data_IF_045749922150
#
_entry.id   IF_045749922150
#
_cell.length_a   1.000
_cell.length_b   1.000
_cell.length_c   1.000
_cell.angle_alpha   90.00
_cell.angle_beta   90.00
_cell.angle_gamma   90.00
#
_symmetry.space_group_name_H-M   'P 1'
#
loop_
_entity.id
_entity.type
_entity.pdbx_description
1 polymer ?
#
# COMPACT_ATOMS: atom_id res chain seq x y z
N UNK A 1 -42.51 48.94 -45.22
CA UNK A 1 -42.49 47.73 -44.68
C UNK A 1 -41.68 46.92 -45.45
N UNK A 2 -40.43 46.51 -45.37
CA UNK A 2 -39.84 45.62 -45.68
C UNK A 2 -39.79 44.23 -44.94
N UNK A 3 -40.07 43.26 -45.68
CA UNK A 3 -40.28 41.78 -44.80
C UNK A 3 -39.17 41.12 -45.48
N UNK A 4 -38.14 40.89 -44.25
CA UNK A 4 -36.58 40.03 -43.67
C UNK A 4 -36.90 38.94 -44.73
N UNK A 5 -36.16 38.76 -45.26
CA UNK A 5 -35.49 36.99 -45.49
C UNK A 5 -35.12 36.21 -44.61
N UNK A 6 -36.22 34.79 -44.91
CA UNK A 6 -35.83 34.25 -44.03
C UNK A 6 -34.82 33.08 -44.51
N UNK A 7 -33.62 32.76 -43.16
CA UNK A 7 -32.73 32.21 -43.74
C UNK A 7 -33.16 30.46 -44.50
N UNK A 8 -32.49 30.59 -45.41
CA UNK A 8 -32.71 29.11 -46.20
C UNK A 8 -31.77 28.04 -45.48
N UNK A 9 -32.05 26.52 -45.75
CA UNK A 9 -32.01 25.29 -45.55
C UNK A 9 -30.48 25.39 -45.66
N UNK A 10 -29.83 25.05 -43.91
CA UNK A 10 -28.20 25.07 -44.48
C UNK A 10 -28.18 23.41 -44.66
N UNK A 11 -27.65 23.39 -45.76
CA UNK A 11 -26.81 21.71 -46.18
C UNK A 11 -25.83 21.43 -45.34
N UNK A 12 -26.26 20.30 -44.49
CA UNK A 12 -24.98 19.90 -44.16
C UNK A 12 -23.89 19.00 -44.73
N UNK A 13 -22.37 19.10 -44.60
CA UNK A 13 -22.12 18.79 -45.61
C UNK A 13 -21.94 17.18 -45.09
N UNK A 14 -21.77 15.99 -46.63
CA UNK A 14 -21.75 14.98 -46.65
C UNK A 14 -20.96 13.75 -46.11
N UNK A 15 -20.02 14.05 -45.78
CA UNK A 15 -18.90 14.28 -44.88
C UNK A 15 -19.39 13.77 -43.44
N UNK A 16 -20.30 14.73 -42.95
CA UNK A 16 -20.79 14.94 -41.82
C UNK A 16 -21.68 13.56 -41.24
N UNK A 17 -22.23 12.96 -42.65
CA UNK A 17 -23.31 12.06 -42.35
C UNK A 17 -22.36 10.28 -42.63
N UNK A 18 -21.45 10.58 -43.10
CA UNK A 18 -20.54 9.64 -43.44
C UNK A 18 -19.71 9.33 -42.28
N UNK A 19 -19.52 10.33 -41.40
CA UNK A 19 -18.49 10.39 -40.01
C UNK A 19 -19.80 9.56 -39.11
N UNK A 20 -20.94 10.02 -39.07
CA UNK A 20 -22.06 9.69 -37.94
C UNK A 20 -22.50 7.86 -38.63
N UNK A 21 -22.34 7.51 -39.60
CA UNK A 21 -22.54 6.27 -40.19
C UNK A 21 -21.49 5.29 -39.48
N UNK A 22 -20.10 5.72 -39.34
CA UNK A 22 -19.01 5.08 -39.14
C UNK A 22 -18.62 4.77 -37.35
N UNK A 23 -19.00 5.85 -36.85
CA UNK A 23 -19.31 5.92 -35.41
C UNK A 23 -20.23 4.99 -34.71
N UNK A 24 -21.75 4.95 -35.70
CA UNK A 24 -22.39 3.84 -35.19
C UNK A 24 -21.97 2.55 -35.56
N UNK A 25 -21.51 2.12 -36.94
CA UNK A 25 -21.07 1.25 -37.23
C UNK A 25 -19.77 0.83 -36.04
N UNK A 26 -19.16 1.48 -35.67
CA UNK A 26 -17.84 0.88 -34.75
C UNK A 26 -18.85 1.02 -33.03
N UNK A 27 -19.81 1.25 -32.81
CA UNK A 27 -20.36 1.44 -31.64
C UNK A 27 -21.23 0.18 -32.01
N UNK A 28 -21.53 -0.29 -32.89
CA UNK A 28 -22.38 -1.60 -33.29
C UNK A 28 -21.38 -2.74 -33.01
N UNK A 29 -20.18 -2.89 -33.51
CA UNK A 29 -19.22 -3.79 -33.86
C UNK A 29 -18.71 -3.92 -32.18
N UNK A 30 -18.90 -2.48 -31.38
CA UNK A 30 -17.78 -2.92 -29.94
C UNK A 30 -19.26 -3.84 -29.31
N UNK A 31 -20.41 -3.73 -29.49
CA UNK A 31 -21.42 -3.91 -28.56
C UNK A 31 -21.46 -5.58 -29.07
N UNK A 32 -21.09 -6.17 -30.08
CA UNK A 32 -21.38 -7.55 -30.69
C UNK A 32 -20.13 -8.52 -30.21
N UNK A 33 -19.17 -7.39 -29.90
CA UNK A 33 -17.83 -8.26 -29.30
C UNK A 33 -17.57 -7.84 -27.92
N UNK A 34 -18.65 -7.67 -27.14
CA UNK A 34 -18.48 -7.72 -25.28
C UNK A 34 -18.66 -9.10 -25.25
N UNK A 35 -17.80 -9.59 -24.37
CA UNK A 35 -17.64 -10.78 -23.80
C UNK A 35 -19.18 -11.19 -22.82
N UNK A 36 -19.78 -12.49 -23.34
CA UNK A 36 -20.93 -12.56 -22.92
C UNK A 36 -20.77 -12.17 -21.05
N UNK A 37 -21.53 -11.14 -20.10
CA UNK A 37 -21.38 -11.63 -18.60
C UNK A 37 -21.46 -12.95 -18.46
N UNK A 38 -20.40 -13.64 -18.00
CA UNK A 38 -20.31 -14.84 -17.13
C UNK A 38 -21.44 -14.93 -15.49
N UNK A 39 -22.36 -14.79 -16.17
CA UNK A 39 -23.64 -15.18 -15.21
C UNK A 39 -24.03 -16.17 -15.20
N UNK A 40 -23.76 -17.08 -14.01
CA UNK A 40 -24.59 -18.49 -14.04
C UNK A 40 -23.83 -19.63 -14.68
N UNK A 41 -22.27 -20.08 -14.15
CA UNK A 41 -22.01 -20.87 -14.30
C UNK A 41 -21.99 -21.17 -12.84
N UNK A 42 -22.82 -21.84 -12.20
CA UNK A 42 -22.34 -21.81 -11.04
C UNK A 42 -21.13 -22.80 -11.00
N UNK A 43 -19.73 -22.96 -10.23
CA UNK A 43 -18.99 -23.42 -10.37
C UNK A 43 -19.03 -24.48 -8.87
N UNK A 44 -20.00 -25.23 -9.40
CA UNK A 44 -20.20 -26.34 -8.51
C UNK A 44 -18.75 -27.62 -8.58
N UNK A 45 -17.59 -27.30 -7.80
CA UNK A 45 -16.88 -28.56 -8.36
C UNK A 45 -15.08 -28.29 -8.46
N UNK A 46 -15.28 -27.20 -8.90
CA UNK A 46 -13.46 -27.30 -8.55
C UNK A 46 -12.77 -27.03 -7.25
N UNK A 47 -12.00 -27.76 -6.83
CA UNK A 47 -11.36 -27.47 -5.67
C UNK A 47 -10.78 -26.54 -5.77
N UNK A 48 -11.58 -25.57 -4.68
CA UNK A 48 -10.57 -24.12 -4.39
C UNK A 48 -9.51 -24.14 -3.93
N UNK A 49 -8.42 -23.76 -4.69
CA UNK A 49 -7.06 -24.03 -4.28
C UNK A 49 -7.04 -23.42 -2.24
N UNK A 50 -6.80 -23.72 -1.58
CA UNK A 50 -6.69 -23.57 0.31
C UNK A 50 -6.38 -21.71 -0.13
N UNK A 51 -6.98 -21.08 0.42
CA UNK A 51 -6.88 -19.79 0.34
C UNK A 51 -5.82 -19.76 1.51
N UNK A 52 -5.18 -19.30 0.81
CA UNK A 52 -3.97 -18.84 1.93
C UNK A 52 -4.40 -17.91 2.90
N UNK A 53 -4.69 -18.71 3.90
CA UNK A 53 -4.88 -18.02 5.41
C UNK A 53 -3.93 -17.40 5.47
N UNK A 54 -4.50 -15.86 5.42
CA UNK A 54 -3.79 -14.68 5.55
C UNK A 54 -3.42 -14.95 7.22
N UNK A 55 -2.40 -15.14 7.80
CA UNK A 55 -2.00 -15.57 9.00
C UNK A 55 -2.42 -14.14 9.11
N UNK A 56 -2.85 -13.95 10.48
CA UNK A 56 -3.38 -12.67 11.56
C UNK A 56 -1.80 -12.15 11.12
N UNK A 57 -1.42 -11.22 11.15
CA UNK A 57 0.23 -9.97 11.00
C UNK A 57 0.64 -10.41 12.30
N UNK A 58 0.13 -10.43 13.35
CA UNK A 58 0.43 -10.71 14.69
C UNK A 58 0.90 -12.24 14.86
N UNK A 59 0.98 -13.25 14.05
CA UNK A 59 1.32 -14.46 14.49
C UNK A 59 2.51 -14.63 13.82
N UNK A 60 2.56 -14.01 12.27
CA UNK A 60 4.04 -13.53 11.62
C UNK A 60 5.22 -12.97 12.94
N UNK A 61 4.29 -12.06 13.88
CA UNK A 61 5.68 -11.41 14.42
C UNK A 61 5.86 -12.37 15.53
N UNK A 62 5.00 -12.82 16.38
CA UNK A 62 5.23 -14.17 17.13
C UNK A 62 6.30 -15.16 16.33
N UNK A 63 5.74 -15.86 15.38
CA UNK A 63 6.44 -16.65 14.68
C UNK A 63 8.48 -16.34 14.01
N UNK A 64 8.39 -14.55 14.08
CA UNK A 64 9.59 -14.46 13.99
C UNK A 64 11.02 -13.79 15.07
N UNK A 65 10.24 -13.90 16.45
CA UNK A 65 11.07 -13.22 17.47
C UNK A 65 10.23 -14.02 18.66
N UNK A 66 11.10 -14.65 19.57
CA UNK A 66 10.83 -15.15 21.29
C UNK A 66 10.37 -13.83 22.06
N UNK A 67 9.64 -13.75 23.00
CA UNK A 67 9.65 -12.57 23.59
C UNK A 67 10.70 -12.55 24.81
N UNK A 68 11.71 -12.98 24.77
CA UNK A 68 13.00 -12.66 25.04
C UNK A 68 13.28 -11.86 24.06
N UNK A 69 13.55 -11.61 23.16
CA UNK A 69 14.11 -11.00 22.06
C UNK A 69 13.24 -9.66 21.52
N UNK A 70 12.08 -10.26 21.75
CA UNK A 70 10.96 -8.92 21.78
C UNK A 70 11.19 -8.04 22.65
N UNK A 71 11.60 -8.63 24.45
CA UNK A 71 11.83 -7.62 25.36
C UNK A 71 13.60 -6.82 24.62
N UNK A 72 14.20 -7.73 24.77
CA UNK A 72 15.73 -7.27 24.19
C UNK A 72 15.49 -5.97 22.86
N UNK A 73 14.92 -5.93 22.10
CA UNK A 73 14.37 -4.92 21.17
C UNK A 73 13.77 -3.86 21.53
N UNK A 74 13.03 -3.78 22.70
CA UNK A 74 12.95 -2.65 23.15
C UNK A 74 13.60 -2.08 24.08
N UNK A 75 14.46 -3.00 24.92
CA UNK A 75 15.50 -2.37 25.74
C UNK A 75 16.61 -1.66 24.84
N UNK A 76 16.90 -1.97 23.54
CA UNK A 76 17.57 -1.84 22.44
C UNK A 76 17.49 -0.57 22.01
N UNK A 77 15.84 -0.21 21.82
CA UNK A 77 15.27 0.88 20.78
C UNK A 77 14.90 1.69 22.28
N UNK A 78 14.91 1.45 23.30
CA UNK A 78 14.84 2.60 24.47
C UNK A 78 15.94 3.57 24.59
N UNK A 79 16.94 2.59 24.28
CA UNK A 79 18.62 3.42 24.61
C UNK A 79 19.20 3.74 23.45
N UNK A 80 18.74 3.62 21.96
CA UNK A 80 19.42 3.90 21.32
C UNK A 80 18.18 4.73 19.64
N UNK A 81 17.17 4.29 20.31
CA UNK A 81 16.28 4.76 19.13
C UNK A 81 15.34 5.70 19.83
N UNK A 82 14.81 5.69 20.86
CA UNK A 82 13.66 6.43 21.61
C UNK A 82 14.05 8.13 21.62
N UNK A 83 15.34 8.82 21.68
CA UNK A 83 15.95 10.09 21.39
C UNK A 83 14.64 10.53 20.46
N UNK A 84 14.75 9.58 19.19
CA UNK A 84 14.00 10.65 17.90
C UNK A 84 12.92 10.03 17.47
N UNK A 85 12.98 8.96 18.14
CA UNK A 85 11.40 7.97 17.87
C UNK A 85 10.65 7.96 18.89
N UNK A 86 10.32 8.61 19.70
CA UNK A 86 9.65 8.89 21.50
C UNK A 86 7.98 8.03 20.62
N UNK A 87 7.54 7.10 20.89
CA UNK A 87 6.32 6.21 20.91
C UNK A 87 5.62 6.14 19.54
N UNK A 88 6.57 6.06 18.71
CA UNK A 88 6.73 5.72 17.36
C UNK A 88 6.49 6.91 16.53
N UNK A 89 7.08 8.07 17.35
CA UNK A 89 6.78 9.48 16.09
C UNK A 89 8.10 9.52 15.79
N UNK A 90 8.69 10.83 15.05
CA UNK A 90 10.25 10.99 14.62
C UNK A 90 10.06 13.07 14.62
N UNK A 91 10.90 12.99 16.01
CA UNK A 91 11.30 14.77 15.91
C UNK A 91 12.23 15.01 15.13
N UNK A 92 12.62 14.61 14.00
CA UNK A 92 13.05 15.20 12.72
C UNK A 92 12.59 15.40 11.79
N UNK A 93 12.23 14.59 11.39
CA UNK A 93 10.71 14.47 10.04
C UNK A 93 9.94 13.53 10.50
N UNK A 94 8.83 14.75 10.55
CA UNK A 94 7.23 14.43 11.36
C UNK A 94 6.86 13.33 10.44
N UNK A 95 7.13 13.28 9.15
CA UNK A 95 6.45 12.79 8.21
C UNK A 95 6.84 10.77 8.03
N UNK A 96 8.23 10.94 9.00
CA UNK A 96 8.61 9.71 8.23
C UNK A 96 8.57 9.26 10.29
N UNK A 97 7.41 9.01 10.56
CA UNK A 97 7.30 8.54 11.97
C UNK A 97 7.10 6.66 11.62
N UNK A 98 7.19 5.63 13.25
CA UNK A 98 6.98 4.76 12.90
C UNK A 98 5.87 3.91 13.15
N UNK A 99 4.75 4.81 12.61
CA UNK A 99 2.86 4.28 12.67
C UNK A 99 3.13 3.72 12.01
N UNK A 100 2.52 2.57 11.75
CA UNK A 100 2.04 1.18 10.59
C UNK A 100 1.68 1.72 9.47
N UNK A 101 0.90 3.03 8.98
CA UNK A 101 0.10 3.50 8.06
C UNK A 101 1.39 4.02 7.47
N UNK A 102 2.31 5.16 8.00
CA UNK A 102 3.41 5.34 7.71
C UNK A 102 4.42 5.02 7.15
N UNK A 103 4.89 3.40 7.80
CA UNK A 103 6.03 2.41 7.07
C UNK A 103 5.32 2.41 5.86
N UNK A 104 3.58 1.46 6.07
CA UNK A 104 3.46 0.72 4.40
C UNK A 104 3.37 1.51 3.23
N UNK A 105 3.17 3.24 3.33
CA UNK A 105 3.18 3.87 2.35
C UNK A 105 4.65 4.35 1.78
N UNK A 106 5.61 4.15 2.83
CA UNK A 106 6.97 3.78 2.11
C UNK A 106 7.62 2.67 1.67
N UNK A 107 6.98 1.51 1.71
CA UNK A 107 6.93 0.56 1.58
C UNK A 107 7.99 -0.54 2.29
N UNK A 108 7.69 -0.31 3.73
CA UNK A 108 7.87 -1.11 4.84
C UNK A 108 7.00 -2.05 5.45
N UNK A 109 7.30 -2.92 5.13
CA UNK A 109 5.87 -4.00 4.91
C UNK A 109 6.17 -4.82 6.33
N UNK A 110 7.15 -5.40 6.90
CA UNK A 110 8.02 -5.83 7.52
C UNK A 110 9.25 -5.93 8.52
N UNK A 111 9.65 -6.87 9.44
CA UNK A 111 10.46 -6.19 10.67
C UNK A 111 12.26 -6.31 10.01
N UNK A 112 12.31 -7.05 8.82
CA UNK A 112 13.39 -7.30 8.35
C UNK A 112 13.48 -5.77 7.62
N UNK A 113 12.92 -5.51 6.97
CA UNK A 113 13.17 -3.80 6.25
C UNK A 113 13.50 -2.64 6.85
N UNK A 114 12.64 -3.33 8.69
CA UNK A 114 13.06 -1.91 9.94
C UNK A 114 14.62 -2.70 10.17
N UNK A 115 14.85 -3.44 10.35
CA UNK A 115 16.41 -4.07 10.88
C UNK A 115 17.27 -3.67 9.88
N UNK A 116 16.85 -3.73 8.90
CA UNK A 116 17.72 -3.17 7.61
C UNK A 116 17.98 -1.87 7.74
N UNK A 117 17.29 -0.99 7.90
CA UNK A 117 17.17 0.46 8.13
C UNK A 117 17.90 0.91 9.01
N UNK A 118 17.26 0.10 10.64
CA UNK A 118 17.88 -0.04 11.99
C UNK A 118 19.80 0.11 11.29
N UNK A 119 20.26 -1.06 10.74
CA UNK A 119 21.75 -1.75 10.93
C UNK A 119 22.27 -0.13 9.64
N UNK A 120 22.06 0.21 8.75
CA UNK A 120 22.51 0.54 7.57
C UNK A 120 22.37 2.17 7.35
N UNK A 121 21.03 2.76 8.11
CA UNK A 121 20.51 4.14 7.83
C UNK A 121 19.75 3.78 6.78
N UNK A 122 19.18 5.31 7.00
CA UNK A 122 18.36 6.02 5.43
C UNK A 122 18.18 7.54 6.05
N UNK A 123 19.05 7.97 4.82
CA UNK A 123 18.66 9.48 4.57
C UNK A 123 19.68 10.26 5.62
N UNK A 124 19.12 10.83 6.83
CA UNK A 124 19.55 11.59 8.02
C UNK A 124 19.59 10.63 9.16
N UNK A 125 19.47 9.89 9.14
CA UNK A 125 19.34 8.38 10.14
C UNK A 125 20.27 7.79 9.96
N UNK A 126 21.43 8.04 10.83
CA UNK A 126 22.83 7.06 10.75
C UNK A 126 22.54 5.10 11.46
N UNK A 127 23.61 4.73 10.45
CA UNK A 127 23.28 3.17 11.18
C UNK A 127 23.71 3.30 12.07
N UNK A 128 23.51 2.26 12.49
CA UNK A 128 23.40 1.60 14.40
C UNK A 128 23.83 -0.17 14.28
N UNK A 129 24.40 -0.45 13.26
CA UNK A 129 24.80 -1.96 13.62
C UNK A 129 25.92 -2.11 14.24
N UNK A 130 26.91 -1.89 14.40
CA UNK A 130 27.88 -1.53 15.54
C UNK A 130 27.63 -1.63 16.76
N UNK A 131 26.60 -0.22 17.27
CA UNK A 131 26.06 0.23 18.42
C UNK A 131 24.65 -1.10 18.79
N UNK A 132 24.05 -1.71 17.83
CA UNK A 132 22.99 -2.65 18.10
C UNK A 132 23.76 -3.82 18.71
N UNK A 133 25.06 -4.36 18.11
CA UNK A 133 25.20 -5.34 17.98
C UNK A 133 24.81 -7.04 17.27
N UNK A 134 25.71 -7.81 17.55
CA UNK A 134 25.15 -8.80 17.33
C UNK A 134 23.45 -9.08 17.15
N UNK A 135 22.27 -9.50 15.51
CA UNK A 135 21.25 -9.62 16.09
C UNK A 135 20.64 -8.45 16.40
N UNK A 136 20.80 -7.41 16.79
CA UNK A 136 20.16 -6.00 17.54
C UNK A 136 19.66 -5.89 16.69
N UNK A 137 19.88 -5.23 15.32
CA UNK A 137 19.17 -4.71 14.66
C UNK A 137 17.86 -5.35 14.30
N UNK A 138 17.88 -7.08 14.30
CA UNK A 138 16.50 -7.98 13.94
C UNK A 138 15.85 -7.61 14.95
N UNK A 139 16.40 -7.47 16.41
CA UNK A 139 15.55 -7.53 17.61
C UNK A 139 14.67 -6.40 17.29
N UNK A 140 15.58 -5.17 17.34
CA UNK A 140 15.04 -4.01 17.16
C UNK A 140 13.64 -3.96 15.99
N UNK A 141 13.68 -4.22 14.74
CA UNK A 141 13.22 -4.60 14.05
C UNK A 141 12.16 -5.05 14.18
N UNK A 142 11.85 -6.32 14.87
CA UNK A 142 10.61 -7.34 15.33
C UNK A 142 9.86 -6.70 16.67
N UNK A 143 10.60 -5.63 17.15
CA UNK A 143 9.61 -5.22 18.09
C UNK A 143 9.10 -3.62 17.61
N UNK A 144 9.98 -3.29 16.87
CA UNK A 144 8.90 -1.57 16.01
C UNK A 144 7.91 -2.27 15.32
N UNK A 145 8.23 -3.00 14.86
CA UNK A 145 6.86 -3.63 13.95
C UNK A 145 5.81 -4.05 14.96
N UNK A 146 6.25 -5.30 15.54
CA UNK A 146 4.96 -4.99 17.27
C UNK A 146 4.04 -4.00 17.04
N UNK A 147 5.78 -3.41 17.88
CA UNK A 147 4.64 -1.87 18.45
C UNK A 147 3.86 -1.16 17.21
N UNK A 148 4.13 -1.27 15.80
CA UNK A 148 2.80 -0.65 14.47
C UNK A 148 2.16 -1.13 14.60
N UNK A 149 1.90 -2.29 15.16
CA UNK A 149 0.82 -3.22 14.98
C UNK A 149 -0.44 -2.96 16.06
N UNK A 150 0.54 -3.15 17.05
CA UNK A 150 -0.20 -2.81 18.42
C UNK A 150 -0.45 -0.53 18.61
N UNK A 151 -0.26 -0.03 17.19
CA UNK A 151 -0.48 1.47 17.62
C UNK A 151 0.32 2.05 18.33
N UNK A 152 1.49 1.40 18.65
CA UNK A 152 2.08 2.38 19.70
C UNK A 152 1.76 2.24 21.05
N UNK A 153 1.28 1.52 21.80
CA UNK A 153 0.50 1.35 23.48
C UNK A 153 1.07 2.11 24.52
N UNK A 154 0.98 3.11 24.82
CA UNK A 154 1.55 3.97 26.05
C UNK A 154 1.62 2.66 27.27
N UNK A 155 3.04 2.98 27.13
CA UNK A 155 3.65 2.07 28.86
C UNK A 155 2.78 3.28 29.86
N UNK A 156 1.83 2.53 30.76
CA UNK A 156 1.53 3.37 31.73
C UNK A 156 2.64 3.33 33.03
#
# INVERSE_FOLDING_TARGET
MTIDSLPGPKRFPKAALILGWLLLLLGLLHWLFQPLPAWGLSQAGLPQEPQELQEPQELQVAVLASPAQLAEGGRLFANTCAGCHLNGGNIVRRDRTLKLKALQRRGIDGPETIARIAAEGIGRMDGYAKVLGPDGPEKVGAWVWKQALENWPRSN
#
